data_IF_662884363617
#
_entry.id   IF_662884363617
#
_cell.length_a   1.000
_cell.length_b   1.000
_cell.length_c   1.000
_cell.angle_alpha   90.00
_cell.angle_beta   90.00
_cell.angle_gamma   90.00
#
_symmetry.space_group_name_H-M   'P 1'
#
loop_
_entity.id
_entity.type
_entity.pdbx_description
1 polymer ?
#
# COMPACT_ATOMS: atom_id res chain seq x y z
N UNK A 1 26.22 36.64 -9.27
CA UNK A 1 26.27 36.30 -7.95
C UNK A 1 24.57 36.19 -7.61
N UNK A 2 23.88 34.80 -7.72
CA UNK A 2 22.27 35.45 -7.45
C UNK A 2 22.28 34.06 -6.39
N UNK A 3 21.96 34.59 -5.17
CA UNK A 3 21.58 33.48 -3.86
C UNK A 3 20.35 33.20 -4.26
N UNK A 4 19.95 31.35 -3.85
CA UNK A 4 19.36 30.73 -3.78
C UNK A 4 18.13 31.23 -3.06
N UNK A 5 17.17 30.44 -2.80
CA UNK A 5 16.16 31.07 -1.90
C UNK A 5 15.92 28.68 -1.53
N UNK A 6 15.73 29.11 0.53
CA UNK A 6 15.71 28.47 1.08
C UNK A 6 14.69 26.70 0.65
N UNK A 7 15.61 25.64 1.39
CA UNK A 7 14.84 24.39 1.49
C UNK A 7 13.61 24.79 2.31
N UNK A 8 12.74 23.55 1.87
CA UNK A 8 11.74 23.14 2.04
C UNK A 8 11.77 22.30 3.35
N UNK A 9 11.28 22.16 4.50
CA UNK A 9 11.48 21.45 5.32
C UNK A 9 10.31 20.01 5.26
N UNK A 10 10.93 18.85 5.86
CA UNK A 10 9.87 17.73 6.05
C UNK A 10 9.28 17.94 7.16
N UNK A 11 8.31 18.41 7.49
CA UNK A 11 7.42 17.80 8.88
C UNK A 11 7.02 16.94 9.14
N UNK A 12 7.64 15.64 8.98
CA UNK A 12 6.53 14.21 9.51
C UNK A 12 6.85 14.20 11.34
N UNK A 13 6.39 14.71 11.83
CA UNK A 13 6.00 15.22 13.06
C UNK A 13 6.14 13.83 13.66
N UNK A 14 6.92 13.15 14.25
CA UNK A 14 7.77 11.92 15.29
C UNK A 14 6.96 12.85 16.56
N UNK A 15 6.52 12.75 17.24
CA UNK A 15 6.43 12.98 18.96
C UNK A 15 6.90 11.42 19.55
N UNK A 16 8.27 12.08 19.64
CA UNK A 16 9.14 10.94 21.05
C UNK A 16 8.28 11.96 22.21
N UNK A 17 7.89 11.48 23.04
CA UNK A 17 7.65 11.33 24.35
C UNK A 17 7.02 10.71 25.43
N UNK A 18 8.12 10.18 26.27
CA UNK A 18 8.02 9.29 27.32
C UNK A 18 8.05 9.78 28.94
N UNK A 19 6.97 9.33 29.23
CA UNK A 19 7.25 9.52 31.10
C UNK A 19 5.84 8.76 31.42
N UNK A 20 6.00 8.13 32.57
CA UNK A 20 5.25 6.82 33.53
C UNK A 20 4.48 7.32 34.23
N UNK A 21 2.82 6.97 34.17
CA UNK A 21 2.40 6.50 35.68
C UNK A 21 1.22 5.76 35.87
N UNK A 22 1.71 5.01 36.38
CA UNK A 22 0.40 3.58 37.09
C UNK A 22 -0.80 4.35 37.26
N UNK A 23 -1.75 3.31 36.88
CA UNK A 23 -2.74 3.37 37.39
C UNK A 23 -3.71 1.95 37.43
N UNK A 24 -3.66 0.69 37.97
CA UNK A 24 -4.60 -0.42 38.02
C UNK A 24 -6.29 0.15 37.15
N UNK A 25 -6.51 -1.37 36.37
CA UNK A 25 -8.34 -1.56 36.56
C UNK A 25 -8.21 -2.51 35.64
N UNK A 26 -8.57 -4.20 36.02
CA UNK A 26 -8.64 -5.13 35.97
C UNK A 26 -10.30 -4.67 34.90
N UNK A 27 -10.19 -5.31 33.60
CA UNK A 27 -11.54 -5.72 33.11
C UNK A 27 -11.62 -7.00 32.66
N UNK A 28 -12.16 -8.19 33.14
CA UNK A 28 -12.66 -9.41 32.83
C UNK A 28 -13.30 -9.55 31.37
N UNK A 29 -12.54 -10.36 30.57
CA UNK A 29 -12.77 -10.20 29.32
C UNK A 29 -14.28 -11.52 29.26
N UNK A 30 -15.38 -12.07 29.30
CA UNK A 30 -16.33 -12.95 29.20
C UNK A 30 -15.45 -13.77 27.69
N UNK A 31 -15.89 -14.62 27.87
CA UNK A 31 -15.30 -15.56 26.74
C UNK A 31 -16.75 -16.28 26.05
N UNK A 32 -17.17 -16.11 25.18
CA UNK A 32 -18.43 -16.73 24.01
C UNK A 32 -17.79 -17.85 23.41
N UNK A 33 -18.36 -19.14 24.15
CA UNK A 33 -18.46 -20.02 23.30
C UNK A 33 -19.71 -20.42 22.45
N UNK A 34 -19.16 -20.62 21.10
CA UNK A 34 -20.19 -21.12 19.77
C UNK A 34 -19.45 -22.47 19.35
N UNK A 35 -20.25 -23.76 19.79
CA UNK A 35 -19.68 -24.85 19.10
C UNK A 35 -20.38 -24.95 17.83
N UNK A 36 -19.96 -26.01 17.74
CA UNK A 36 -20.01 -27.64 16.97
C UNK A 36 -20.65 -27.39 15.22
N UNK A 37 -19.93 -28.12 14.28
CA UNK A 37 -20.26 -28.99 13.46
C UNK A 37 -21.41 -28.48 12.39
N UNK A 38 -21.00 -28.38 10.98
CA UNK A 38 -21.17 -29.32 10.22
C UNK A 38 -20.56 -30.02 9.10
N UNK A 39 -20.74 -31.06 9.23
CA UNK A 39 -19.83 -32.35 8.11
C UNK A 39 -20.32 -31.61 6.46
N UNK A 40 -19.82 -31.50 5.69
CA UNK A 40 -19.75 -31.67 4.34
C UNK A 40 -19.16 -32.97 3.17
N UNK A 41 -20.03 -33.27 2.43
CA UNK A 41 -19.73 -34.32 1.81
C UNK A 41 -19.73 -33.98 0.73
N UNK A 42 -18.44 -34.88 0.02
CA UNK A 42 -17.80 -34.21 -0.70
C UNK A 42 -18.27 -33.96 -2.04
N UNK A 43 -17.52 -32.90 -3.14
CA UNK A 43 -17.47 -33.30 -4.26
C UNK A 43 -15.99 -32.42 -4.59
N UNK A 44 -15.43 -33.06 -5.83
CA UNK A 44 -14.04 -32.89 -6.41
C UNK A 44 -13.72 -32.49 -7.23
N UNK A 45 -13.21 -31.65 -7.38
CA UNK A 45 -12.62 -30.70 -9.00
C UNK A 45 -11.09 -30.12 -8.81
N UNK A 46 -10.02 -30.79 -9.34
CA UNK A 46 -9.00 -30.42 -9.13
C UNK A 46 -8.44 -29.02 -9.53
N UNK A 47 -7.59 -28.75 -8.76
CA UNK A 47 -6.54 -27.68 -9.60
C UNK A 47 -5.34 -28.38 -8.60
N UNK A 48 -4.33 -28.19 -8.82
CA UNK A 48 -2.29 -28.64 -8.77
C UNK A 48 -2.49 -27.13 -6.98
N UNK A 49 -2.50 -28.19 -6.01
CA UNK A 49 -2.22 -27.69 -5.01
C UNK A 49 -0.66 -27.79 -4.51
N UNK A 50 -0.03 -26.87 -4.96
CA UNK A 50 1.64 -26.38 -4.43
C UNK A 50 1.75 -26.80 -2.80
N UNK A 51 1.67 -28.05 -2.34
CA UNK A 51 1.73 -28.71 -0.99
C UNK A 51 3.31 -28.03 -0.63
N UNK A 52 3.06 -27.05 0.41
CA UNK A 52 3.87 -26.56 1.38
C UNK A 52 3.80 -27.57 2.54
N UNK A 53 5.08 -28.43 2.52
CA UNK A 53 5.20 -29.57 3.21
C UNK A 53 5.75 -28.55 4.79
N UNK A 54 4.28 -28.43 5.55
CA UNK A 54 5.00 -27.82 6.95
C UNK A 54 5.92 -29.50 7.74
N UNK A 55 7.04 -28.73 7.67
CA UNK A 55 8.15 -29.58 8.62
C UNK A 55 7.56 -29.37 10.08
N UNK A 56 6.73 -29.85 10.67
CA UNK A 56 7.00 -29.95 12.11
C UNK A 56 8.40 -30.91 12.61
N UNK A 57 9.52 -30.32 12.82
CA UNK A 57 10.14 -29.91 13.52
C UNK A 57 10.04 -30.27 14.85
N UNK A 58 10.03 -31.64 15.08
CA UNK A 58 9.57 -31.66 17.05
C UNK A 58 10.75 -31.46 18.10
N UNK A 59 10.77 -29.83 18.36
CA UNK A 59 11.59 -29.29 19.50
C UNK A 59 11.67 -29.94 20.78
N UNK A 60 12.76 -30.87 20.81
CA UNK A 60 12.81 -31.54 22.20
C UNK A 60 13.52 -30.12 22.97
N UNK A 61 12.28 -29.84 24.22
CA UNK A 61 12.56 -28.59 24.72
C UNK A 61 13.60 -29.20 25.89
N UNK A 62 14.60 -28.82 26.42
CA UNK A 62 15.77 -28.66 27.00
C UNK A 62 15.72 -29.56 28.42
N UNK A 63 15.57 -30.24 29.05
CA UNK A 63 15.36 -30.82 30.32
C UNK A 63 16.25 -29.85 31.09
N UNK A 64 15.73 -29.05 31.95
CA UNK A 64 15.97 -28.11 32.82
C UNK A 64 17.55 -28.92 33.74
N UNK A 65 18.48 -28.29 33.35
CA UNK A 65 19.92 -29.24 34.23
C UNK A 65 21.10 -29.33 33.59
N UNK A 66 20.90 -29.74 31.99
CA UNK A 66 22.33 -29.62 31.58
C UNK A 66 22.83 -28.15 31.01
N UNK A 67 24.63 -28.39 31.37
CA UNK A 67 24.95 -26.92 31.01
C UNK A 67 25.13 -26.87 28.96
N UNK A 68 24.34 -25.94 29.46
CA UNK A 68 24.30 -25.77 26.95
C UNK A 68 25.98 -25.51 27.23
N UNK A 69 26.21 -26.43 25.80
CA UNK A 69 27.70 -26.63 25.70
C UNK A 69 27.96 -25.28 24.62
N UNK A 70 28.29 -24.30 24.47
CA UNK A 70 28.78 -23.17 23.75
C UNK A 70 29.93 -23.25 22.59
N UNK A 71 29.21 -23.66 21.98
CA UNK A 71 30.36 -24.05 20.29
C UNK A 71 30.17 -22.63 19.39
N UNK A 72 31.57 -22.25 19.58
CA UNK A 72 31.94 -21.32 18.84
C UNK A 72 32.03 -21.57 17.21
N UNK A 73 30.66 -20.89 16.43
CA UNK A 73 30.57 -21.23 15.29
C UNK A 73 31.33 -20.64 14.54
N UNK A 74 31.21 -19.19 14.24
CA UNK A 74 32.02 -18.15 13.64
C UNK A 74 31.84 -16.52 14.08
N UNK A 75 33.23 -16.16 13.42
CA UNK A 75 33.57 -14.90 13.92
C UNK A 75 33.24 -13.70 12.92
N UNK A 76 32.31 -12.66 13.05
CA UNK A 76 31.22 -12.38 11.95
C UNK A 76 32.05 -10.48 12.14
N UNK A 77 33.10 -10.46 11.23
CA UNK A 77 33.78 -9.26 11.33
C UNK A 77 32.89 -7.85 10.75
N UNK A 78 33.07 -6.70 11.29
CA UNK A 78 32.67 -5.50 11.12
C UNK A 78 32.03 -5.12 9.78
N UNK A 79 30.89 -5.09 9.39
CA UNK A 79 30.09 -4.69 7.82
C UNK A 79 30.05 -5.88 7.19
N UNK A 80 29.54 -7.11 7.81
CA UNK A 80 28.97 -8.11 7.43
C UNK A 80 27.43 -8.38 7.80
N UNK A 81 26.56 -8.68 7.59
CA UNK A 81 25.55 -9.03 7.88
C UNK A 81 25.11 -10.25 7.74
N UNK A 82 24.73 -11.08 8.93
CA UNK A 82 24.37 -12.64 9.05
C UNK A 82 22.94 -12.19 9.91
N UNK A 83 22.35 -13.76 8.89
CA UNK A 83 20.97 -13.96 9.26
C UNK A 83 20.69 -14.55 10.88
N UNK A 84 20.60 -14.11 11.70
CA UNK A 84 20.23 -15.03 12.90
C UNK A 84 18.83 -15.47 13.06
N UNK A 85 18.34 -17.16 12.73
CA UNK A 85 17.04 -17.06 13.09
C UNK A 85 16.81 -17.72 14.32
N UNK A 86 16.16 -16.75 15.32
CA UNK A 86 15.98 -16.47 16.88
C UNK A 86 15.42 -17.43 17.03
N UNK A 87 15.55 -17.92 18.16
CA UNK A 87 14.48 -18.42 19.04
C UNK A 87 13.33 -17.17 19.64
N UNK A 88 13.90 -16.01 19.68
CA UNK A 88 13.31 -15.01 19.67
C UNK A 88 11.48 -14.20 19.87
N UNK A 89 11.35 -15.51 18.41
CA UNK A 89 9.64 -14.91 17.69
C UNK A 89 8.81 -14.37 19.32
N UNK A 90 8.70 -15.67 20.37
CA UNK A 90 7.80 -15.81 21.42
C UNK A 90 8.22 -14.80 22.78
N UNK A 91 9.41 -13.98 22.25
CA UNK A 91 9.64 -13.10 23.55
C UNK A 91 9.27 -11.37 22.39
N UNK A 92 9.71 -11.37 21.12
CA UNK A 92 9.37 -9.64 20.24
C UNK A 92 7.80 -10.31 20.04
N UNK A 93 7.50 -10.95 19.75
CA UNK A 93 5.74 -11.51 19.51
C UNK A 93 5.35 -10.90 17.71
N UNK A 94 6.82 -10.91 16.96
CA UNK A 94 7.48 -10.54 15.55
C UNK A 94 6.42 -12.12 15.00
N UNK A 95 5.22 -12.26 14.55
CA UNK A 95 4.89 -13.24 13.45
C UNK A 95 4.74 -12.57 12.35
N UNK A 96 4.80 -13.01 11.33
CA UNK A 96 4.72 -12.53 9.79
C UNK A 96 3.26 -12.88 9.34
N UNK A 97 2.54 -11.83 8.32
CA UNK A 97 0.68 -12.26 8.34
C UNK A 97 1.14 -13.13 6.90
N UNK A 98 0.69 -13.95 6.32
CA UNK A 98 0.55 -14.45 5.05
C UNK A 98 0.23 -13.52 4.31
N UNK A 99 0.67 -13.12 3.39
CA UNK A 99 0.48 -12.36 1.55
C UNK A 99 -0.60 -12.41 1.55
N UNK A 100 -1.34 -13.79 1.19
CA UNK A 100 -2.83 -13.90 0.74
C UNK A 100 -3.30 -13.20 1.54
N UNK A 101 -3.97 -13.27 2.92
CA UNK A 101 -5.19 -12.65 4.10
C UNK A 101 -4.21 -11.03 4.37
N UNK A 102 -2.95 -10.57 4.23
CA UNK A 102 -2.68 -9.25 4.08
C UNK A 102 -3.70 -8.55 2.76
N UNK A 103 -3.53 -9.07 1.66
CA UNK A 103 -4.09 -8.73 0.76
C UNK A 103 -5.13 -8.66 0.54
N UNK A 104 -6.21 -10.11 0.80
CA UNK A 104 -7.83 -9.80 1.77
C UNK A 104 -8.19 -8.90 2.42
N UNK A 105 -7.60 -8.94 3.75
CA UNK A 105 -7.60 -7.48 4.67
C UNK A 105 -7.84 -6.16 4.18
N UNK A 106 -6.47 -5.76 3.03
CA UNK A 106 -6.43 -4.55 2.97
C UNK A 106 -7.25 -4.14 1.62
N UNK A 107 -7.97 -5.34 0.73
CA UNK A 107 -8.81 -5.14 0.06
C UNK A 107 -10.31 -4.93 0.28
N UNK A 108 -10.55 -6.06 1.22
CA UNK A 108 -11.93 -5.62 1.63
C UNK A 108 -12.19 -4.53 2.68
N UNK A 109 -10.78 -4.20 3.47
CA UNK A 109 -11.25 -2.45 3.88
C UNK A 109 -10.74 -1.41 3.29
N UNK A 110 -10.19 -1.25 2.07
CA UNK A 110 -9.92 -0.08 1.24
C UNK A 110 -11.00 0.11 0.07
N UNK A 111 -11.73 -1.29 -0.29
CA UNK A 111 -12.44 -0.87 -1.47
C UNK A 111 -13.88 0.02 -1.03
N UNK A 112 -14.34 -0.63 -0.25
CA UNK A 112 -15.71 0.34 -0.12
C UNK A 112 -15.60 1.75 0.12
N UNK A 113 -14.42 2.66 0.99
CA UNK A 113 -14.60 3.48 0.80
C UNK A 113 -13.73 4.43 -0.60
N UNK A 114 -13.44 3.65 -0.81
CA UNK A 114 -12.56 4.40 -2.67
C UNK A 114 -13.83 4.28 -3.49
N UNK A 115 -14.91 3.66 -3.26
CA UNK A 115 -16.20 3.33 -4.21
C UNK A 115 -17.14 4.98 -4.22
N UNK A 116 -16.79 4.44 -2.40
CA UNK A 116 -17.54 5.71 -2.33
C UNK A 116 -17.30 7.45 -2.11
N UNK A 117 -16.19 7.35 -2.24
CA UNK A 117 -15.26 8.76 -2.72
C UNK A 117 -15.20 8.80 -4.55
N UNK A 118 -14.87 7.88 -4.65
CA UNK A 118 -14.67 7.67 -6.04
C UNK A 118 -15.11 6.95 -7.24
N UNK A 119 -16.35 6.96 -7.40
CA UNK A 119 -17.34 5.97 -7.78
C UNK A 119 -16.75 5.69 -9.09
N UNK A 120 -16.72 5.15 -10.47
CA UNK A 120 -16.74 5.19 -11.85
C UNK A 120 -17.17 5.53 -12.41
N UNK A 121 -18.22 6.02 -12.64
CA UNK A 121 -19.08 7.14 -13.44
C UNK A 121 -18.50 8.79 -13.47
N UNK A 122 -18.34 8.76 -11.63
CA UNK A 122 -17.79 10.11 -11.64
C UNK A 122 -16.30 10.30 -10.85
N UNK A 123 -15.51 9.91 -11.45
CA UNK A 123 -14.06 9.28 -10.72
C UNK A 123 -13.29 10.52 -10.64
N UNK A 124 -12.90 10.85 -9.16
CA UNK A 124 -12.42 11.81 -7.99
C UNK A 124 -10.97 11.40 -7.85
N UNK A 125 -10.28 11.20 -8.67
CA UNK A 125 -8.54 10.39 -7.87
C UNK A 125 -7.99 11.81 -6.82
N UNK A 126 -8.56 12.70 -6.44
CA UNK A 126 -7.86 13.85 -5.36
C UNK A 126 -8.91 13.12 -4.13
N UNK A 127 -9.85 12.18 -3.98
CA UNK A 127 -10.65 12.37 -2.97
C UNK A 127 -9.49 10.72 -2.73
N UNK A 128 -9.14 10.23 -3.12
CA UNK A 128 -8.60 8.39 -2.62
C UNK A 128 -7.01 9.18 -2.52
N UNK A 129 -6.78 9.85 -2.96
CA UNK A 129 -5.21 10.88 -2.02
C UNK A 129 -5.61 11.36 -0.53
N UNK A 130 -6.98 11.47 -0.40
CA UNK A 130 -7.02 12.02 1.15
C UNK A 130 -7.65 10.89 2.13
N UNK A 131 -7.39 9.89 1.88
CA UNK A 131 -7.49 8.59 2.63
C UNK A 131 -6.74 8.41 3.45
N UNK A 132 -6.39 8.18 4.66
CA UNK A 132 -5.35 8.23 5.52
C UNK A 132 -5.44 6.93 6.03
N UNK A 133 -4.04 5.68 5.80
CA UNK A 133 -4.18 4.22 6.31
C UNK A 133 -3.15 4.53 7.29
N UNK A 134 -3.57 4.22 8.52
CA UNK A 134 -2.89 3.70 9.89
C UNK A 134 -2.20 2.05 10.01
N UNK A 135 -1.35 1.76 10.01
CA UNK A 135 -0.89 1.25 10.68
C UNK A 135 0.26 1.31 11.81
N UNK A 136 -0.51 0.58 13.17
CA UNK A 136 -0.23 1.03 14.57
C UNK A 136 1.27 0.27 15.20
N UNK A 137 1.32 -0.81 14.22
CA UNK A 137 2.00 -1.99 15.12
C UNK A 137 2.68 -2.78 13.48
N UNK A 138 3.14 -1.74 12.52
CA UNK A 138 4.05 -2.28 11.22
C UNK A 138 4.53 -3.28 11.28
N UNK A 139 5.45 -3.70 12.04
CA UNK A 139 6.49 -4.18 11.83
C UNK A 139 7.68 -3.74 10.65
N UNK A 140 7.47 -4.95 9.51
CA UNK A 140 8.27 -4.35 8.64
C UNK A 140 7.38 -3.90 7.31
N UNK A 141 6.36 -3.30 7.37
CA UNK A 141 5.21 -2.80 6.59
C UNK A 141 4.62 -3.69 6.02
N UNK A 142 4.44 -4.61 5.95
CA UNK A 142 3.90 -5.62 4.69
C UNK A 142 2.17 -5.39 4.37
N UNK A 143 1.36 -4.92 5.62
CA UNK A 143 -0.22 -4.20 4.85
C UNK A 143 -0.21 -2.58 4.43
N UNK A 144 1.22 -2.19 4.99
CA UNK A 144 1.40 -0.82 4.23
C UNK A 144 2.32 -0.69 2.35
N UNK A 145 2.66 -1.66 2.75
CA UNK A 145 3.56 -2.28 1.21
C UNK A 145 2.17 -2.73 0.35
N UNK A 146 1.10 -3.37 0.58
CA UNK A 146 -0.14 -4.14 0.43
C UNK A 146 -1.02 -3.06 -0.05
N UNK A 147 -1.29 -2.16 0.73
CA UNK A 147 -1.91 -1.15 0.71
C UNK A 147 -1.66 -0.15 -0.01
N UNK A 148 -0.18 0.40 0.09
CA UNK A 148 0.41 1.18 -1.51
C UNK A 148 0.04 0.51 -2.98
N UNK A 149 0.73 -0.27 -2.97
CA UNK A 149 -0.29 -1.16 -4.11
C UNK A 149 -1.68 -0.92 -4.89
N UNK A 150 -2.22 -1.45 -4.09
CA UNK A 150 -4.16 -1.22 -4.29
C UNK A 150 -4.17 -0.39 -4.34
N UNK A 151 -3.82 0.98 -3.16
CA UNK A 151 -4.60 2.38 -3.72
C UNK A 151 -3.81 2.98 -5.18
N UNK A 152 -2.57 2.76 -4.98
CA UNK A 152 -2.04 3.09 -6.37
C UNK A 152 -2.46 2.53 -7.68
N UNK A 153 -2.85 1.43 -7.82
CA UNK A 153 -3.84 0.84 -8.67
C UNK A 153 -4.94 1.50 -8.87
N UNK A 154 -5.60 1.45 -7.69
CA UNK A 154 -6.84 2.35 -7.94
C UNK A 154 -6.96 3.89 -7.71
N UNK A 155 -5.81 4.10 -7.70
CA UNK A 155 -5.86 6.24 -8.07
C UNK A 155 -5.16 6.13 -9.71
N UNK A 156 -4.79 4.76 -10.32
CA UNK A 156 -4.70 4.89 -11.85
C UNK A 156 -5.60 4.62 -12.36
N UNK A 157 -6.02 3.84 -11.91
CA UNK A 157 -8.05 3.50 -12.45
C UNK A 157 -8.54 4.90 -12.04
N UNK A 158 -8.27 5.50 -11.60
CA UNK A 158 -9.28 6.67 -11.77
C UNK A 158 -9.01 7.20 -12.37
N UNK A 159 -7.58 7.52 -12.65
CA UNK A 159 -6.88 9.03 -13.77
C UNK A 159 -7.49 8.51 -15.14
N UNK A 160 -7.20 7.07 -15.20
CA UNK A 160 -7.86 6.87 -16.68
C UNK A 160 -9.17 6.71 -16.85
N UNK A 161 -10.21 6.55 -16.05
CA UNK A 161 -11.53 6.81 -16.21
C UNK A 161 -11.67 8.67 -16.59
N UNK A 162 -11.07 9.09 -15.36
CA UNK A 162 -11.33 10.73 -15.85
C UNK A 162 -10.83 11.19 -17.28
N UNK A 163 -9.68 10.37 -17.70
CA UNK A 163 -9.47 10.46 -19.13
C UNK A 163 -9.97 10.02 -20.01
N UNK A 164 -10.51 8.70 -19.92
CA UNK A 164 -11.72 8.49 -21.07
C UNK A 164 -13.08 9.21 -21.08
N UNK A 165 -13.58 9.36 -19.90
CA UNK A 165 -14.81 10.26 -19.86
C UNK A 165 -14.58 11.72 -20.17
N UNK A 166 -13.47 12.29 -20.22
CA UNK A 166 -12.91 13.73 -20.90
C UNK A 166 -12.66 13.58 -22.31
N UNK A 167 -12.65 12.77 -22.98
CA UNK A 167 -12.62 12.08 -24.52
C UNK A 167 -13.81 11.67 -24.75
N UNK A 168 -14.55 11.33 -24.41
CA UNK A 168 -15.90 10.95 -24.45
C UNK A 168 -17.03 11.98 -25.01
N UNK A 169 -16.52 12.73 -23.59
CA UNK A 169 -17.04 14.35 -23.68
C UNK A 169 -16.73 14.94 -24.75
N UNK A 170 -15.79 15.33 -25.14
CA UNK A 170 -14.89 16.25 -26.02
C UNK A 170 -15.56 15.80 -27.37
N UNK A 171 -15.54 14.70 -27.56
CA UNK A 171 -15.88 14.01 -29.64
C UNK A 171 -17.78 13.96 -29.17
N UNK A 172 -18.05 13.88 -28.16
CA UNK A 172 -19.78 14.36 -27.74
C UNK A 172 -19.88 16.20 -28.55
N UNK A 173 -19.11 16.82 -27.93
CA UNK A 173 -19.03 18.60 -28.04
C UNK A 173 -19.00 18.50 -29.51
N UNK A 174 -17.99 17.56 -30.39
CA UNK A 174 -17.14 17.99 -31.51
C UNK A 174 -18.67 17.92 -32.78
N UNK A 175 -19.28 16.64 -32.22
CA UNK A 175 -20.51 15.80 -32.95
C UNK A 175 -21.81 16.40 -32.62
N UNK A 176 -22.07 17.28 -31.37
CA UNK A 176 -22.89 18.01 -31.12
C UNK A 176 -23.43 19.46 -31.94
N UNK A 177 -24.87 19.29 -32.76
CA UNK A 177 -25.00 20.41 -33.66
C UNK A 177 -25.20 21.41 -32.41
N UNK A 178 -26.23 20.80 -31.59
CA UNK A 178 -27.13 22.02 -30.87
C UNK A 178 -25.95 22.35 -30.23
N UNK A 179 -26.23 23.74 -29.40
CA UNK A 179 -24.98 24.84 -28.77
C UNK A 179 -25.30 24.36 -27.09
N UNK A 180 -25.91 24.12 -26.43
CA UNK A 180 -26.31 23.95 -25.10
C UNK A 180 -25.64 22.73 -24.87
N UNK A 181 -26.23 21.33 -25.83
CA UNK A 181 -25.15 20.21 -25.67
C UNK A 181 -23.77 20.34 -25.68
N UNK A 182 -22.86 21.30 -26.68
CA UNK A 182 -22.19 20.98 -27.09
C UNK A 182 -20.88 22.03 -26.15
N UNK A 183 -21.76 23.07 -25.10
CA UNK A 183 -21.20 23.90 -23.93
C UNK A 183 -20.91 23.34 -22.81
N UNK A 184 -21.94 22.10 -22.54
CA UNK A 184 -22.04 21.67 -21.63
C UNK A 184 -21.43 19.79 -21.59
N UNK A 185 -21.04 19.62 -22.68
CA UNK A 185 -20.19 18.61 -22.80
C UNK A 185 -18.51 18.91 -23.01
N UNK A 186 -18.75 20.17 -23.73
CA UNK A 186 -17.13 20.89 -22.98
C UNK A 186 -16.26 21.13 -21.55
N UNK A 187 -17.66 21.79 -21.08
CA UNK A 187 -17.56 21.78 -19.61
C UNK A 187 -17.30 20.06 -19.08
N UNK A 188 -17.63 19.22 -19.24
CA UNK A 188 -17.81 18.29 -18.75
C UNK A 188 -16.41 17.72 -19.05
N UNK A 189 -15.83 17.31 -20.13
CA UNK A 189 -14.40 17.53 -20.43
C UNK A 189 -13.66 17.86 -19.07
N UNK A 190 -13.33 19.56 -19.23
CA UNK A 190 -12.90 20.22 -18.65
C UNK A 190 -12.53 19.81 -17.05
N UNK A 191 -14.05 19.74 -16.34
CA UNK A 191 -13.71 19.02 -15.08
C UNK A 191 -13.17 18.07 -14.99
N UNK A 192 -12.94 16.62 -15.82
CA UNK A 192 -12.09 15.57 -15.91
C UNK A 192 -11.05 15.77 -15.95
N UNK A 193 -10.50 16.23 -16.92
CA UNK A 193 -8.62 16.76 -17.65
C UNK A 193 -8.58 17.56 -15.86
N UNK A 194 -9.06 18.46 -15.14
CA UNK A 194 -8.70 19.67 -14.35
C UNK A 194 -8.45 18.45 -12.96
N UNK A 195 -9.23 17.23 -12.88
CA UNK A 195 -9.26 16.17 -12.01
C UNK A 195 -8.10 15.89 -11.77
N UNK A 196 -7.47 15.81 -12.82
CA UNK A 196 -5.88 14.86 -13.01
C UNK A 196 -5.37 15.63 -13.18
N UNK A 197 -5.29 16.83 -13.64
CA UNK A 197 -3.89 18.20 -13.20
C UNK A 197 -4.14 18.80 -11.73
N UNK A 198 -5.26 18.52 -10.98
CA UNK A 198 -5.50 18.85 -9.63
C UNK A 198 -4.33 17.73 -8.83
N UNK A 199 -3.53 16.96 -9.07
CA UNK A 199 -3.01 15.89 -8.29
C UNK A 199 -1.53 16.30 -8.05
N UNK A 200 -1.33 16.37 -6.86
CA UNK A 200 0.05 16.88 -6.61
C UNK A 200 1.19 15.81 -7.37
N UNK A 201 1.23 15.46 -8.64
CA UNK A 201 2.63 15.44 -9.47
C UNK A 201 3.59 15.91 -9.84
N UNK A 202 4.59 16.11 -8.89
CA UNK A 202 5.51 17.09 -9.10
C UNK A 202 6.45 17.42 -10.61
N UNK A 203 6.07 16.56 -11.45
CA UNK A 203 6.57 16.88 -13.08
C UNK A 203 5.43 16.48 -13.62
N UNK A 204 4.46 16.55 -13.37
CA UNK A 204 2.90 16.80 -14.23
C UNK A 204 3.47 15.22 -15.14
N UNK A 205 3.63 14.08 -14.98
CA UNK A 205 4.43 13.43 -15.75
C UNK A 205 3.40 12.16 -15.86
N UNK A 206 1.99 12.35 -15.22
CA UNK A 206 1.02 11.11 -14.77
C UNK A 206 0.02 11.39 -16.62
N UNK A 207 -0.17 12.56 -16.81
CA UNK A 207 -1.02 12.62 -18.01
C UNK A 207 -0.69 12.04 -19.18
N UNK A 208 1.25 12.01 -19.32
CA UNK A 208 1.90 11.56 -20.63
C UNK A 208 1.35 9.64 -20.73
N UNK A 209 1.16 9.22 -19.41
CA UNK A 209 0.85 7.90 -19.63
C UNK A 209 -0.70 7.46 -19.70
N UNK A 210 -1.40 8.57 -19.63
CA UNK A 210 -2.57 7.97 -19.92
C UNK A 210 -3.16 7.86 -21.40
N UNK A 211 -4.19 7.41 -21.37
CA UNK A 211 -4.77 6.72 -22.63
C UNK A 211 -5.13 7.79 -24.05
N UNK A 212 -5.25 8.98 -23.48
CA UNK A 212 -4.97 10.26 -24.54
C UNK A 212 -3.85 10.37 -25.08
N UNK A 213 -3.07 10.38 -24.47
CA UNK A 213 -1.62 11.01 -24.73
C UNK A 213 -0.43 9.56 -25.51
N UNK A 214 -1.40 8.76 -25.69
CA UNK A 214 -0.90 7.34 -27.05
C UNK A 214 -0.67 8.21 -28.22
N UNK A 215 0.59 7.80 -28.49
CA UNK A 215 0.95 8.45 -29.99
C UNK A 215 -0.02 7.67 -31.16
N UNK A 216 0.34 8.79 -32.06
CA UNK A 216 -0.56 8.16 -33.37
C UNK A 216 -0.08 6.64 -33.73
N UNK A 217 -1.01 5.84 -34.08
CA UNK A 217 -0.71 4.55 -34.11
C UNK A 217 -0.28 3.57 -33.26
N UNK A 218 -0.21 3.98 -31.52
CA UNK A 218 -0.09 2.93 -30.76
C UNK A 218 -0.92 2.65 -29.66
N UNK A 219 -1.95 1.82 -29.41
CA UNK A 219 -2.71 0.86 -28.50
C UNK A 219 -2.92 1.55 -27.11
N UNK A 220 -1.30 1.61 -27.33
CA UNK A 220 -1.28 2.13 -25.52
C UNK A 220 -0.49 3.18 -25.49
N UNK A 221 -0.48 4.13 -24.53
CA UNK A 221 0.50 5.00 -24.28
C UNK A 221 1.69 4.63 -23.84
N UNK A 222 2.26 5.43 -23.19
CA UNK A 222 3.71 5.09 -22.13
C UNK A 222 3.85 3.94 -21.33
N UNK A 223 4.76 3.29 -21.05
CA UNK A 223 4.45 2.20 -20.40
C UNK A 223 3.48 2.15 -18.78
N UNK A 224 2.26 1.97 -18.78
CA UNK A 224 1.16 1.65 -17.46
C UNK A 224 2.12 1.71 -16.26
N UNK A 225 3.01 0.72 -16.02
CA UNK A 225 3.86 0.26 -15.12
C UNK A 225 4.53 1.68 -14.21
N UNK A 226 5.16 2.55 -15.70
CA UNK A 226 5.46 3.73 -14.58
C UNK A 226 4.43 4.64 -14.03
N UNK A 227 2.94 4.64 -14.92
CA UNK A 227 2.19 5.44 -14.64
C UNK A 227 1.82 4.82 -12.89
N UNK A 228 1.47 3.35 -12.59
CA UNK A 228 1.11 3.11 -11.75
C UNK A 228 2.19 3.23 -10.74
N UNK A 229 3.59 2.95 -10.96
CA UNK A 229 4.33 3.45 -10.05
C UNK A 229 4.76 5.38 -8.85
N UNK A 230 3.90 5.99 -10.02
CA UNK A 230 4.13 7.70 -9.54
C UNK A 230 2.69 7.12 -9.22
N UNK A 231 1.78 6.92 -9.21
CA UNK A 231 0.18 6.64 -8.73
C UNK A 231 0.93 5.78 -6.98
N UNK A 232 1.83 5.15 -6.58
CA UNK A 232 2.12 4.55 -5.77
C UNK A 232 2.83 5.16 -4.68
N UNK A 233 4.05 6.23 -5.61
CA UNK A 233 4.70 7.01 -5.21
C UNK A 233 3.83 8.32 -4.50
N UNK A 234 2.52 8.83 -5.04
CA UNK A 234 1.89 9.69 -4.18
C UNK A 234 1.07 9.29 -3.31
N UNK A 235 0.59 8.11 -2.88
CA UNK A 235 -0.42 7.34 -2.32
C UNK A 235 0.71 7.10 -0.93
N UNK A 236 2.15 7.05 -1.46
CA UNK A 236 3.06 6.07 -0.24
C UNK A 236 3.38 7.65 0.35
N UNK A 237 3.44 8.87 -0.10
CA UNK A 237 3.70 9.81 0.27
C UNK A 237 2.29 10.79 1.34
N UNK A 238 1.15 10.75 0.65
CA UNK A 238 0.33 11.14 1.25
C UNK A 238 -1.08 10.39 1.72
N UNK A 239 -1.28 9.14 1.56
CA UNK A 239 -1.97 8.59 2.02
C UNK A 239 -1.71 7.35 3.48
N UNK A 240 -0.13 7.05 3.31
CA UNK A 240 0.28 5.72 3.95
C UNK A 240 1.00 6.38 5.69
N UNK A 241 0.61 6.29 6.90
CA UNK A 241 1.13 5.99 7.88
C UNK A 241 1.50 4.87 8.78
N UNK A 242 2.62 5.40 9.72
CA UNK A 242 3.12 3.55 10.15
C UNK A 242 3.99 3.46 11.24
N UNK A 243 3.34 2.80 12.54
CA UNK A 243 4.38 3.03 13.82
C UNK A 243 4.72 1.89 14.43
N UNK A 244 5.73 1.75 14.74
CA UNK A 244 6.49 0.56 15.31
C UNK A 244 7.26 1.07 16.60
N UNK A 245 7.30 -0.04 17.60
CA UNK A 245 8.35 -0.06 18.40
C UNK A 245 10.08 -0.13 18.44
N UNK A 246 9.96 -0.89 17.56
CA UNK A 246 11.40 -1.41 17.03
C UNK A 246 11.87 -0.52 15.89
N UNK A 247 12.96 0.20 16.39
CA UNK A 247 13.78 1.27 15.22
C UNK A 247 13.97 0.57 13.94
N UNK A 248 14.58 -0.78 13.90
CA UNK A 248 14.63 -1.66 13.00
C UNK A 248 13.83 -2.01 11.73
N UNK A 249 12.27 -2.04 12.49
CA UNK A 249 11.10 -2.75 11.86
C UNK A 249 11.25 -1.27 11.12
N UNK A 250 11.05 -0.29 11.65
CA UNK A 250 10.97 1.68 11.29
C UNK A 250 11.75 1.47 9.43
N UNK A 251 13.00 1.07 10.13
CA UNK A 251 13.86 1.08 8.61
C UNK A 251 13.15 0.35 7.44
N UNK A 252 13.24 -0.94 7.84
CA UNK A 252 12.70 -1.80 6.73
C UNK A 252 11.79 -1.87 5.83
N UNK A 253 10.56 -0.84 6.55
CA UNK A 253 8.98 -0.60 5.87
C UNK A 253 9.84 0.31 5.55
N UNK A 254 10.51 1.44 5.78
CA UNK A 254 10.60 2.66 4.80
C UNK A 254 11.04 1.78 3.44
N UNK A 255 12.22 1.33 3.77
CA UNK A 255 13.17 0.92 2.55
C UNK A 255 12.08 -0.14 1.62
N UNK A 256 11.46 -0.96 2.16
CA UNK A 256 10.05 -1.44 1.35
C UNK A 256 9.10 -0.72 0.47
N UNK A 257 8.92 0.24 1.37
CA UNK A 257 7.96 1.11 0.58
C UNK A 257 8.60 2.00 -0.30
N UNK A 258 9.64 2.41 0.04
CA UNK A 258 10.99 3.40 -1.61
C UNK A 258 11.08 1.95 -2.29
N UNK A 259 11.23 0.49 -2.55
CA UNK A 259 11.03 -0.21 -3.24
C UNK A 259 9.83 -0.28 -3.94
N UNK A 260 8.47 -0.34 -3.37
CA UNK A 260 7.62 -0.66 -3.91
C UNK A 260 7.22 0.39 -5.32
N UNK A 261 7.62 1.59 -4.56
CA UNK A 261 6.87 2.77 -5.23
C UNK A 261 7.78 3.42 -6.00
N UNK A 262 9.49 3.18 -6.27
CA UNK A 262 10.19 3.59 -7.05
C UNK A 262 9.52 3.36 -8.52
N UNK A 263 9.36 4.33 -8.50
CA UNK A 263 9.24 5.63 -10.34
C UNK A 263 10.71 6.22 -10.06
N UNK A 264 11.21 6.63 -11.39
CA UNK A 264 12.46 6.96 -11.22
C UNK A 264 12.57 8.43 -10.85
N UNK A 265 13.47 9.13 -9.67
CA UNK A 265 13.59 9.93 -9.28
C UNK A 265 13.36 10.42 -7.32
N UNK A 266 13.63 9.46 -6.84
CA UNK A 266 13.56 9.54 -5.41
C UNK A 266 15.13 9.71 -4.75
N UNK A 267 15.58 10.43 -5.26
CA UNK A 267 16.63 11.33 -4.98
C UNK A 267 17.22 12.46 -4.94
#
# INVERSE_FOLDING_TARGET
MVSLPSSVSLGAIFVGGCSPRRTTRSLACRSVSIGSCIKSNSYESGTEEEELEEIEEEEETPKRGKKTKVEWIEEIPPGRFYLRVGLGRKASGSYYTPHSFVRFLVKETLEPPINERSPKEDPKPGEILKLKVLDPAMGSGHFLVEACRFLGEKLYEACRLCDELALEAEQQAENSEDVETRNSASQRAKIFRQRVIDLPDPNDKLMKYLPSAAPEGEETGFSQAEAIALCRRLVAVHCLYGVDKNPLAVELAKLSLWLESHAEGLL
#
